data_IF_436695167676
#
_entry.id   IF_436695167676
#
_cell.length_a   1.000
_cell.length_b   1.000
_cell.length_c   1.000
_cell.angle_alpha   90.00
_cell.angle_beta   90.00
_cell.angle_gamma   90.00
#
_symmetry.space_group_name_H-M   'P 1'
#
loop_
_entity.id
_entity.type
_entity.pdbx_description
1 polymer ?
#
# COMPACT_ATOMS: atom_id res chain seq x y z
N UNK A 1 7.73 39.55 -2.26
CA UNK A 1 6.09 39.21 -2.16
C UNK A 1 5.71 38.64 -3.87
N UNK A 2 5.77 37.21 -3.76
CA UNK A 2 5.30 36.90 -5.20
C UNK A 2 3.66 37.08 -5.39
N UNK A 3 3.43 37.74 -6.38
CA UNK A 3 1.73 38.20 -6.77
C UNK A 3 1.25 36.86 -7.47
N UNK A 4 0.45 36.31 -6.40
CA UNK A 4 -0.33 34.59 -7.13
C UNK A 4 -1.06 35.52 -8.11
N UNK A 5 -0.43 35.10 -9.63
CA UNK A 5 -1.45 35.29 -10.54
C UNK A 5 -1.90 33.83 -10.93
N UNK A 6 -2.82 34.13 -10.41
CA UNK A 6 -3.99 33.11 -10.70
C UNK A 6 -4.39 32.57 -11.75
N UNK A 7 -4.63 33.81 -13.20
CA UNK A 7 -4.35 33.77 -14.50
C UNK A 7 -3.74 33.48 -15.33
N UNK A 8 -2.18 33.39 -14.94
CA UNK A 8 -1.53 33.24 -15.71
C UNK A 8 -1.70 31.44 -15.29
N UNK A 9 -1.21 31.59 -14.35
CA UNK A 9 -1.37 29.56 -14.03
C UNK A 9 -2.95 28.60 -14.69
N UNK A 10 -3.74 29.63 -14.20
CA UNK A 10 -5.13 29.29 -15.12
C UNK A 10 -5.12 29.30 -16.71
N UNK A 11 -4.12 30.02 -17.02
CA UNK A 11 -3.64 30.07 -18.61
C UNK A 11 -2.56 28.74 -19.07
N UNK A 12 -2.11 28.72 -18.30
CA UNK A 12 -0.83 27.70 -18.18
C UNK A 12 -1.68 25.99 -18.10
N UNK A 13 -2.62 26.15 -17.13
CA UNK A 13 -3.09 25.10 -16.99
C UNK A 13 -4.08 24.40 -18.02
N UNK A 14 -4.61 25.60 -18.53
CA UNK A 14 -5.17 25.06 -19.95
C UNK A 14 -4.82 24.70 -21.30
N UNK A 15 -3.01 25.30 -21.57
CA UNK A 15 -2.55 24.49 -22.34
C UNK A 15 -2.03 23.19 -21.94
N UNK A 16 -1.74 22.60 -20.75
CA UNK A 16 -1.21 21.53 -20.27
C UNK A 16 -2.07 20.72 -21.23
N UNK A 17 -3.95 20.89 -19.98
CA UNK A 17 -5.04 20.19 -20.33
C UNK A 17 -5.10 20.27 -22.33
N UNK A 18 -4.94 20.64 -22.93
CA UNK A 18 -4.76 20.28 -24.32
C UNK A 18 -3.98 19.25 -24.82
N UNK A 19 -2.72 19.01 -23.98
CA UNK A 19 -1.38 18.07 -24.61
C UNK A 19 -1.17 17.25 -23.95
N UNK A 20 -2.07 16.81 -22.70
CA UNK A 20 -2.22 16.09 -21.69
C UNK A 20 -3.17 15.08 -21.99
N UNK A 21 -2.99 13.43 -21.85
CA UNK A 21 -3.91 12.64 -22.01
C UNK A 21 -3.99 11.83 -21.03
N UNK A 22 -5.02 11.07 -20.29
CA UNK A 22 -5.00 9.58 -19.09
C UNK A 22 -4.65 8.16 -19.92
N UNK A 23 -4.93 8.20 -21.24
CA UNK A 23 -3.82 6.98 -22.48
C UNK A 23 -3.41 7.38 -22.91
N UNK A 24 -2.15 8.31 -23.34
CA UNK A 24 -1.63 9.18 -24.25
C UNK A 24 -0.36 8.32 -23.89
N UNK A 25 0.98 8.94 -23.96
CA UNK A 25 2.32 8.35 -23.68
C UNK A 25 2.41 8.59 -22.30
N UNK A 26 3.95 8.50 -21.75
CA UNK A 26 4.23 8.51 -20.29
C UNK A 26 4.17 10.25 -20.25
N UNK A 27 4.34 10.91 -21.22
CA UNK A 27 4.76 12.42 -20.42
C UNK A 27 3.33 12.89 -20.38
N UNK A 28 2.40 12.70 -21.62
CA UNK A 28 0.80 12.91 -21.39
C UNK A 28 0.14 12.38 -20.44
N UNK A 29 0.19 11.31 -19.94
CA UNK A 29 -0.45 11.04 -18.52
C UNK A 29 0.45 11.67 -17.37
N UNK A 30 1.58 12.17 -17.53
CA UNK A 30 1.98 12.29 -15.98
C UNK A 30 1.53 13.84 -16.24
N UNK A 31 1.64 14.72 -17.78
CA UNK A 31 1.07 16.19 -17.61
C UNK A 31 -0.58 16.06 -17.01
N UNK A 32 -1.40 14.76 -17.37
CA UNK A 32 -2.39 14.88 -16.90
C UNK A 32 -3.03 14.82 -15.76
N UNK A 33 -2.39 13.72 -15.15
CA UNK A 33 -2.46 13.67 -13.36
C UNK A 33 -1.87 15.26 -12.49
N UNK A 34 -0.99 15.52 -12.92
CA UNK A 34 -0.12 17.22 -12.78
C UNK A 34 -1.46 18.01 -12.55
N UNK A 35 -1.99 18.03 -14.10
CA UNK A 35 -2.90 19.31 -14.17
C UNK A 35 -4.07 18.61 -13.63
N UNK A 36 -4.57 17.74 -13.22
CA UNK A 36 -5.52 17.62 -11.99
C UNK A 36 -5.29 18.07 -10.79
N UNK A 37 -4.29 17.43 -10.12
CA UNK A 37 -3.46 18.10 -8.87
C UNK A 37 -3.83 19.78 -9.12
N UNK A 38 -3.10 20.28 -9.51
CA UNK A 38 -2.83 22.15 -10.11
C UNK A 38 -4.36 22.61 -9.76
N UNK A 39 -4.99 22.11 -10.70
CA UNK A 39 -6.45 22.84 -10.47
C UNK A 39 -7.05 22.81 -9.56
N UNK A 40 -6.89 21.08 -8.69
CA UNK A 40 -7.53 21.29 -7.44
C UNK A 40 -6.86 21.89 -6.32
N UNK A 41 -5.44 22.74 -6.24
CA UNK A 41 -5.00 23.21 -5.73
C UNK A 41 -5.16 24.92 -5.75
N UNK A 42 -5.12 25.35 -7.00
CA UNK A 42 -5.89 26.52 -7.69
C UNK A 42 -7.23 26.71 -7.11
N UNK A 43 -7.93 26.43 -6.88
CA UNK A 43 -9.71 26.35 -6.97
C UNK A 43 -10.02 26.40 -5.16
N UNK A 44 -8.74 26.28 -4.60
CA UNK A 44 -9.01 26.63 -3.11
C UNK A 44 -9.41 25.61 -2.22
N UNK A 45 -9.21 24.16 -3.47
CA UNK A 45 -9.93 22.63 -2.97
C UNK A 45 -8.96 21.91 -2.07
N UNK A 46 -7.56 22.79 -2.19
CA UNK A 46 -6.18 21.98 -1.87
C UNK A 46 -6.99 20.57 -0.80
N UNK A 47 -7.46 21.37 0.43
CA UNK A 47 -7.91 19.96 1.29
C UNK A 47 -9.06 19.26 0.90
N UNK A 48 -9.97 20.09 0.06
CA UNK A 48 -11.51 19.07 0.03
C UNK A 48 -11.32 18.20 -0.88
N UNK A 49 -10.13 18.57 -1.85
CA UNK A 49 -9.57 17.66 -3.38
C UNK A 49 -8.74 16.12 -2.64
N UNK A 50 -8.36 16.30 -1.35
CA UNK A 50 -8.18 14.96 -0.38
C UNK A 50 -9.39 14.30 -0.77
N UNK A 51 -10.22 14.60 0.22
CA UNK A 51 -11.67 14.31 0.35
C UNK A 51 -11.93 13.80 -1.18
N UNK A 52 -12.16 14.99 -2.38
CA UNK A 52 -12.80 14.75 -3.50
C UNK A 52 -11.70 13.25 -5.03
N UNK A 53 -10.49 13.38 -4.43
CA UNK A 53 -9.52 12.12 -5.10
C UNK A 53 -9.60 10.76 -4.08
N UNK A 54 -10.01 10.87 -2.79
CA UNK A 54 -10.21 10.11 -1.94
C UNK A 54 -11.71 9.24 -1.81
N UNK A 55 -12.47 10.38 -2.34
CA UNK A 55 -13.62 9.84 -2.76
C UNK A 55 -14.21 9.16 -4.14
N UNK A 56 -12.91 9.24 -5.35
CA UNK A 56 -12.69 9.10 -6.90
C UNK A 56 -12.29 8.18 -6.38
N UNK A 57 -10.68 7.52 -5.47
CA UNK A 57 -10.69 6.15 -4.94
C UNK A 57 -11.36 5.59 -4.01
N UNK A 58 -13.01 6.36 -3.85
CA UNK A 58 -13.52 5.50 -2.69
C UNK A 58 -14.63 4.82 -3.92
N UNK A 59 -14.77 5.07 -5.34
CA UNK A 59 -15.15 3.55 -5.73
C UNK A 59 -14.68 2.63 -5.47
N UNK A 60 -15.44 1.95 -4.59
CA UNK A 60 -14.65 0.52 -3.59
C UNK A 60 -13.74 -0.40 -4.24
N UNK A 61 -12.78 -0.23 -4.51
CA UNK A 61 -12.04 -1.61 -5.55
C UNK A 61 -12.11 -2.54 -4.86
N UNK A 62 -12.43 -3.58 -5.21
CA UNK A 62 -12.65 -4.82 -4.60
C UNK A 62 -11.73 -5.43 -3.81
N UNK A 63 -11.52 -5.77 -3.00
CA UNK A 63 -10.59 -6.98 -2.88
C UNK A 63 -9.95 -7.79 -4.19
N UNK A 64 -10.53 -8.34 -5.08
CA UNK A 64 -10.20 -8.85 -6.59
C UNK A 64 -9.39 -7.76 -6.91
N UNK A 65 -10.33 -6.85 -7.56
CA UNK A 65 -9.21 -5.74 -8.49
C UNK A 65 -7.66 -5.34 -7.95
N UNK A 66 -8.09 -5.15 -6.51
CA UNK A 66 -6.66 -4.56 -5.96
C UNK A 66 -5.47 -5.66 -6.09
N UNK A 67 -6.14 -7.27 -5.92
CA UNK A 67 -5.19 -8.56 -5.73
C UNK A 67 -4.95 -8.57 -7.15
N UNK A 68 -5.23 -8.20 -8.41
CA UNK A 68 -5.20 -8.29 -9.67
C UNK A 68 -4.20 -7.05 -9.91
N UNK A 69 -4.32 -6.24 -9.70
CA UNK A 69 -3.32 -5.01 -9.85
C UNK A 69 -2.19 -5.30 -9.48
N UNK A 70 -2.21 -5.89 -7.97
CA UNK A 70 -0.90 -6.01 -7.38
C UNK A 70 -0.14 -7.12 -8.26
N UNK A 71 -0.80 -7.79 -8.74
CA UNK A 71 0.04 -9.50 -9.50
C UNK A 71 0.67 -8.31 -10.49
N UNK A 72 -0.44 -7.63 -11.34
CA UNK A 72 0.39 -7.13 -12.65
C UNK A 72 1.90 -6.20 -11.81
N UNK A 73 1.75 -5.30 -10.80
CA UNK A 73 2.72 -5.11 -10.43
C UNK A 73 4.14 -5.58 -9.72
N UNK A 74 3.81 -6.72 -9.23
CA UNK A 74 4.52 -7.87 -8.77
C UNK A 74 5.09 -7.91 -10.41
N UNK A 75 4.61 -8.45 -11.48
CA UNK A 75 4.91 -9.22 -12.38
C UNK A 75 6.06 -8.30 -13.61
N UNK A 76 5.85 -6.87 -13.26
CA UNK A 76 5.79 -5.73 -14.06
C UNK A 76 6.95 -5.32 -13.74
N UNK A 77 7.25 -5.29 -12.57
CA UNK A 77 8.65 -3.91 -11.52
C UNK A 77 9.36 -5.38 -10.32
N UNK A 78 10.63 -4.90 -10.21
CA UNK A 78 11.34 -5.29 -9.42
C UNK A 78 10.96 -4.70 -7.87
N UNK A 79 10.80 -3.83 -8.17
CA UNK A 79 10.94 -2.85 -6.62
C UNK A 79 10.19 -3.27 -5.95
N UNK A 80 8.96 -3.97 -5.57
CA UNK A 80 8.52 -4.72 -4.61
C UNK A 80 8.91 -6.30 -3.94
N UNK A 81 9.71 -6.67 -5.47
CA UNK A 81 9.83 -8.27 -5.03
C UNK A 81 11.25 -7.61 -4.01
N UNK A 82 12.09 -6.91 -4.65
CA UNK A 82 13.09 -6.62 -3.80
C UNK A 82 13.27 -5.78 -2.63
N UNK A 83 12.12 -5.06 -1.76
CA UNK A 83 11.48 -4.73 -0.47
C UNK A 83 11.15 -6.03 0.18
N UNK A 84 10.56 -7.00 -0.54
CA UNK A 84 9.89 -8.16 0.08
C UNK A 84 11.47 -9.33 0.58
N UNK A 85 12.23 -9.58 -0.74
CA UNK A 85 13.29 -10.56 0.17
C UNK A 85 14.54 -9.38 0.54
N UNK A 86 14.57 -7.98 0.98
CA UNK A 86 15.44 -7.40 1.94
C UNK A 86 14.63 -7.50 3.02
N UNK A 87 13.13 -7.14 3.31
CA UNK A 87 12.61 -6.96 4.33
C UNK A 87 12.66 -8.81 5.31
N UNK A 88 12.81 -9.53 4.92
CA UNK A 88 12.59 -10.83 4.97
C UNK A 88 13.75 -11.24 5.81
N UNK A 89 15.04 -10.97 4.92
CA UNK A 89 16.80 -11.35 5.10
C UNK A 89 16.86 -10.69 6.02
N UNK A 90 16.54 -9.41 5.70
CA UNK A 90 16.85 -8.38 7.49
C UNK A 90 16.17 -9.16 8.86
N UNK A 91 14.74 -9.69 8.48
CA UNK A 91 14.27 -10.11 9.78
C UNK A 91 14.73 -11.29 10.02
N UNK A 92 14.56 -12.23 9.29
CA UNK A 92 15.32 -13.33 9.71
C UNK A 92 17.24 -13.12 10.01
N UNK A 93 17.76 -12.32 9.91
CA UNK A 93 19.26 -12.40 10.57
C UNK A 93 18.78 -11.70 11.81
N UNK A 94 17.87 -10.72 11.91
CA UNK A 94 17.77 -10.27 13.48
C UNK A 94 16.99 -11.10 14.04
N UNK A 95 16.38 -11.80 14.18
CA UNK A 95 15.73 -13.20 14.71
C UNK A 95 16.19 -14.49 14.43
N UNK A 96 17.36 -14.16 14.01
CA UNK A 96 18.30 -16.15 14.31
C UNK A 96 18.62 -16.49 14.83
N UNK A 97 18.71 -16.03 16.37
CA UNK A 97 18.65 -17.17 17.99
C UNK A 97 17.32 -16.42 18.75
N UNK A 98 16.76 -15.56 18.53
CA UNK A 98 15.32 -15.46 19.19
C UNK A 98 13.95 -16.05 19.42
N UNK A 99 13.52 -16.57 20.30
CA UNK A 99 12.73 -17.87 20.34
C UNK A 99 11.30 -17.10 20.30
N UNK A 100 11.15 -15.96 20.21
CA UNK A 100 10.03 -15.04 19.75
C UNK A 100 10.36 -13.73 18.88
N UNK A 101 9.60 -13.11 18.56
CA UNK A 101 9.86 -12.30 17.17
C UNK A 101 8.20 -11.47 16.88
N UNK A 102 8.41 -9.79 17.27
CA UNK A 102 6.96 -9.23 17.07
C UNK A 102 7.28 -8.24 16.33
N UNK A 103 6.38 -8.33 14.89
CA UNK A 103 6.34 -7.11 13.93
C UNK A 103 4.87 -6.32 14.05
N UNK A 104 5.76 -5.16 14.09
CA UNK A 104 4.60 -3.75 13.88
C UNK A 104 4.42 -3.20 12.54
N UNK A 105 3.53 -3.83 11.49
CA UNK A 105 3.58 -3.30 10.18
C UNK A 105 2.57 -2.26 10.01
N UNK A 106 2.93 -0.79 9.72
CA UNK A 106 2.65 0.35 9.45
C UNK A 106 2.13 0.07 8.10
N UNK A 107 0.56 -0.44 7.97
CA UNK A 107 -0.42 0.03 6.77
C UNK A 107 -0.24 -1.32 6.31
N UNK A 108 -0.49 -2.52 7.14
CA UNK A 108 -0.38 -4.03 6.76
C UNK A 108 -1.25 -4.38 5.29
N UNK A 109 -2.26 -3.38 5.15
CA UNK A 109 -3.26 -3.91 3.85
C UNK A 109 -3.60 -5.46 4.11
N UNK A 110 -3.12 -6.37 2.95
CA UNK A 110 -3.51 -7.63 3.08
C UNK A 110 -2.53 -8.62 3.53
N UNK A 111 -1.19 -7.78 3.98
CA UNK A 111 -0.38 -8.46 4.88
C UNK A 111 0.62 -9.64 3.52
N UNK A 112 0.83 -9.19 2.56
CA UNK A 112 1.16 -9.72 1.10
C UNK A 112 2.70 -10.20 1.91
N UNK A 113 3.68 -9.33 2.06
CA UNK A 113 5.15 -9.38 2.97
C UNK A 113 5.22 -10.74 3.54
N UNK A 114 3.87 -10.99 4.31
CA UNK A 114 4.36 -12.13 5.69
C UNK A 114 4.34 -13.52 5.44
N UNK A 115 3.66 -14.43 4.42
CA UNK A 115 3.85 -15.52 4.10
C UNK A 115 4.83 -15.85 3.67
N UNK A 116 5.85 -15.10 2.92
CA UNK A 116 7.21 -15.78 2.37
C UNK A 116 7.95 -16.11 4.26
N UNK A 117 7.77 -14.63 4.72
CA UNK A 117 8.89 -14.60 5.79
C UNK A 117 8.40 -15.93 6.97
N UNK A 118 6.72 -16.11 7.08
CA UNK A 118 6.33 -17.26 8.01
C UNK A 118 6.92 -18.26 7.19
N UNK A 119 6.93 -18.89 5.61
CA UNK A 119 7.42 -20.19 5.19
C UNK A 119 9.15 -20.25 5.91
N UNK A 120 9.93 -18.84 5.64
CA UNK A 120 11.28 -19.20 6.26
C UNK A 120 11.65 -19.56 7.53
N UNK A 121 10.93 -19.03 8.56
CA UNK A 121 10.62 -18.93 10.05
C UNK A 121 10.45 -20.68 9.94
N UNK A 122 9.07 -21.07 9.63
CA UNK A 122 9.05 -22.46 9.49
C UNK A 122 10.16 -23.44 9.39
N UNK A 123 11.15 -23.28 8.66
CA UNK A 123 12.45 -24.21 8.28
C UNK A 123 13.59 -23.72 8.83
N UNK A 124 14.02 -22.64 9.99
CA UNK A 124 14.34 -22.43 10.55
C UNK A 124 15.08 -23.79 11.37
N UNK A 125 16.23 -23.85 11.60
CA UNK A 125 16.92 -24.69 12.21
C UNK A 125 16.93 -24.59 13.95
N UNK A 126 16.00 -25.57 14.93
CA UNK A 126 15.63 -25.45 16.24
C UNK A 126 14.32 -25.32 15.79
N UNK A 127 13.75 -25.11 14.91
CA UNK A 127 12.38 -24.78 14.91
C UNK A 127 11.83 -23.10 14.72
N UNK A 128 10.63 -22.74 14.57
CA UNK A 128 9.86 -21.17 14.26
C UNK A 128 9.89 -20.47 15.81
N UNK A 129 9.94 -19.41 15.73
CA UNK A 129 9.94 -18.74 16.61
C UNK A 129 8.64 -18.57 17.05
N UNK A 130 7.90 -18.04 18.30
CA UNK A 130 6.76 -17.59 18.66
C UNK A 130 6.60 -15.88 17.78
N UNK A 131 5.78 -16.01 16.93
CA UNK A 131 5.67 -14.95 16.33
C UNK A 131 4.54 -14.10 16.87
N UNK A 132 4.44 -12.32 16.70
CA UNK A 132 3.40 -11.81 16.88
C UNK A 132 3.69 -10.86 15.66
N UNK A 133 2.17 -10.30 15.24
CA UNK A 133 1.95 -9.30 14.25
C UNK A 133 1.17 -8.55 14.56
N UNK A 134 1.28 -7.47 15.09
CA UNK A 134 0.29 -5.78 14.91
C UNK A 134 0.60 -5.18 13.71
N UNK A 135 -0.80 -5.32 13.23
CA UNK A 135 -0.94 -4.90 11.94
C UNK A 135 -1.80 -3.44 12.53
N UNK A 136 -1.17 -2.40 11.56
CA UNK A 136 -1.63 -0.94 12.31
C UNK A 136 -2.86 -0.45 10.58
N UNK A 137 -3.82 -0.31 10.55
CA UNK A 137 -4.18 -0.07 9.34
C UNK A 137 -4.44 1.69 9.12
N UNK A 138 -4.40 1.57 7.68
CA UNK A 138 -4.82 3.11 7.28
C UNK A 138 -6.74 3.28 7.62
N UNK A 139 -6.87 4.59 7.95
CA UNK A 139 -8.11 4.92 8.19
C UNK A 139 -8.71 4.45 7.04
N UNK A 140 -9.97 3.80 7.20
CA UNK A 140 -10.96 3.67 5.91
C UNK A 140 -12.21 4.43 6.01
N UNK A 141 -12.66 5.13 5.28
CA UNK A 141 -14.27 6.15 5.72
C UNK A 141 -15.20 4.62 5.32
N UNK A 142 -16.05 5.02 6.15
CA UNK A 142 -17.41 3.77 5.63
C UNK A 142 -17.89 3.16 7.10
N UNK A 143 -18.68 2.35 7.10
CA UNK A 143 -19.34 1.34 7.54
C UNK A 143 -18.69 0.03 8.52
N UNK A 144 -17.56 -0.43 7.72
CA UNK A 144 -16.89 -1.23 8.35
C UNK A 144 -15.28 -0.94 8.56
N UNK A 145 -14.82 -0.26 9.34
CA UNK A 145 -13.56 -0.29 9.17
C UNK A 145 -12.70 -0.89 9.52
N UNK A 146 -12.79 -1.96 9.81
CA UNK A 146 -12.10 -3.15 10.54
C UNK A 146 -12.33 -4.72 9.75
N UNK A 147 -13.21 -4.64 9.04
CA UNK A 147 -13.23 -5.72 8.24
C UNK A 147 -12.25 -6.38 6.91
N UNK A 148 -11.13 -5.46 6.76
CA UNK A 148 -9.93 -5.58 6.07
C UNK A 148 -9.06 -6.30 7.01
N UNK A 149 -8.42 -5.54 8.13
CA UNK A 149 -7.58 -5.88 9.08
C UNK A 149 -7.91 -7.12 9.89
N UNK A 150 -9.12 -7.75 10.49
CA UNK A 150 -9.48 -8.74 10.78
C UNK A 150 -9.41 -9.99 9.53
N UNK A 151 -9.64 -9.85 8.14
CA UNK A 151 -9.54 -10.59 6.78
C UNK A 151 -8.27 -11.17 6.74
N UNK A 152 -7.45 -9.82 6.89
CA UNK A 152 -6.18 -10.04 6.80
C UNK A 152 -5.50 -10.96 7.72
N UNK A 153 -5.67 -10.94 8.98
CA UNK A 153 -5.48 -11.65 10.41
C UNK A 153 -5.37 -13.04 10.14
N UNK A 154 -7.08 -13.47 9.85
CA UNK A 154 -7.80 -15.02 9.37
C UNK A 154 -6.50 -15.36 8.43
N UNK A 155 -6.19 -14.79 7.53
CA UNK A 155 -5.15 -15.15 6.40
C UNK A 155 -3.76 -15.46 7.19
N UNK A 156 -3.55 -14.65 7.49
CA UNK A 156 -2.14 -14.62 7.69
C UNK A 156 -2.37 -16.51 9.07
N UNK A 157 -2.87 -16.20 9.71
CA UNK A 157 -3.35 -17.02 10.88
C UNK A 157 -3.52 -18.82 10.44
N UNK A 158 -4.48 -18.75 9.30
CA UNK A 158 -4.21 -19.83 8.53
C UNK A 158 -2.56 -20.18 8.17
N UNK A 159 -2.16 -19.31 7.48
CA UNK A 159 -0.45 -19.54 6.69
C UNK A 159 0.27 -20.24 7.97
N UNK A 160 0.36 -19.12 8.97
CA UNK A 160 1.15 -19.61 10.26
C UNK A 160 0.67 -20.86 10.66
N UNK A 161 -0.85 -21.21 10.88
CA UNK A 161 -0.74 -22.77 11.40
C UNK A 161 -0.37 -23.90 9.67
N UNK A 162 -0.26 -23.49 9.07
CA UNK A 162 -0.33 -24.49 7.74
C UNK A 162 1.13 -24.49 7.62
N UNK A 163 1.98 -24.04 8.38
CA UNK A 163 3.70 -24.02 8.62
C UNK A 163 3.83 -24.05 10.04
N UNK A 164 3.00 -24.74 10.68
CA UNK A 164 3.38 -24.51 12.29
C UNK A 164 4.04 -23.92 12.84
N UNK A 165 3.63 -22.58 12.54
CA UNK A 165 4.60 -21.13 13.42
C UNK A 165 3.71 -20.82 14.64
N UNK A 166 4.12 -20.67 15.43
CA UNK A 166 2.95 -20.50 16.59
C UNK A 166 2.65 -18.96 16.34
N UNK A 167 1.70 -18.39 16.18
CA UNK A 167 0.91 -17.03 16.03
C UNK A 167 0.14 -16.60 17.20
N UNK A 168 0.47 -15.73 17.48
CA UNK A 168 -0.32 -14.06 18.13
C UNK A 168 -0.75 -13.11 17.16
N UNK A 169 -1.85 -12.46 16.73
CA UNK A 169 -2.25 -11.66 15.91
C UNK A 169 -3.19 -10.49 16.87
N UNK A 170 -2.14 -9.58 16.69
CA UNK A 170 -3.38 -8.01 17.39
C UNK A 170 -3.38 -7.00 16.04
N UNK A 171 -4.73 -6.99 15.62
CA UNK A 171 -5.39 -5.49 14.63
C UNK A 171 -6.03 -4.71 15.40
#
# INVERSE_FOLDING_TARGET
MYANDIRAATKLLTQIRQHSSPFGDASQKVAHYFANVLHACLVGVGYASHEQFSFLNSQRITAAEYVKAYEVFLSSTPFKNFTYFFANTMIMEATAKSETGHIIDFGILYGFLWPILIKFLSNREGGPPKLRITGIKFSQPGFRPSERIEETGHRLANYCKRYNVPLNIMS
#
